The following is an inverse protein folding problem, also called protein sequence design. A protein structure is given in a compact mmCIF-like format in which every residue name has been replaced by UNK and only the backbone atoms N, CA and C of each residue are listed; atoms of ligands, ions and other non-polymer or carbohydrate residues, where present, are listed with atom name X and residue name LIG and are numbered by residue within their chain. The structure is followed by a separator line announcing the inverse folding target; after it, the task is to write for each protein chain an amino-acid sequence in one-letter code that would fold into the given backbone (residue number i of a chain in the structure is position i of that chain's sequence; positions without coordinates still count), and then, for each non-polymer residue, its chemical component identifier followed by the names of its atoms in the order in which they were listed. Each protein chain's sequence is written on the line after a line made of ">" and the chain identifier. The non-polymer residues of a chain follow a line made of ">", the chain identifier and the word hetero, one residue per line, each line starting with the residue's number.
data_IF_612128571882
#
_entry.id   IF_612128571882
#
_cell.length_a   1.000
_cell.length_b   1.000
_cell.length_c   1.000
_cell.angle_alpha   90.00
_cell.angle_beta   90.00
_cell.angle_gamma   90.00
#
_symmetry.space_group_name_H-M   'P 1'
#
loop_
_entity.id
_entity.type
_entity.pdbx_description
1 polymer ?
#
# COMPACT_ATOMS: atom_id res chain seq x y z
N UNK A 1 2.81 0.98 1.85
CA UNK A 1 2.89 -0.52 1.43
C UNK A 1 4.16 -1.69 1.34
N UNK A 2 5.12 -1.31 1.60
CA UNK A 2 6.52 -2.03 1.50
C UNK A 2 6.58 -3.29 2.94
N UNK A 3 5.32 -2.86 4.05
CA UNK A 3 5.41 -4.07 5.10
C UNK A 3 4.08 -5.10 4.36
N UNK A 4 3.48 -4.94 3.45
CA UNK A 4 2.19 -5.94 2.43
C UNK A 4 3.33 -6.41 1.85
N UNK A 5 4.21 -6.34 1.41
CA UNK A 5 5.15 -6.47 0.30
C UNK A 5 6.05 -7.34 0.83
N UNK A 6 6.40 -7.89 2.57
CA UNK A 6 6.91 -8.74 3.09
C UNK A 6 8.59 -8.02 2.99
N UNK A 7 9.22 -6.69 2.70
CA UNK A 7 10.28 -6.03 3.51
C UNK A 7 10.47 -6.25 5.22
N UNK A 8 11.57 -6.38 5.07
CA UNK A 8 12.14 -6.43 6.08
C UNK A 8 13.10 -5.29 7.35
N UNK A 9 13.00 -4.52 5.75
CA UNK A 9 13.70 -3.35 6.18
C UNK A 9 12.66 -2.31 6.59
N UNK A 10 12.48 -2.39 7.38
CA UNK A 10 11.26 -1.10 8.40
C UNK A 10 11.78 0.06 8.43
N UNK A 11 11.75 1.54 8.21
CA UNK A 11 12.12 2.66 8.07
C UNK A 11 11.03 3.68 8.59
N UNK A 12 11.44 4.95 9.11
CA UNK A 12 10.17 5.57 9.55
C UNK A 12 9.08 5.85 8.69
N UNK A 13 9.26 5.55 7.37
CA UNK A 13 7.79 5.85 6.29
C UNK A 13 6.94 5.29 6.36
N UNK A 14 6.85 4.06 7.02
CA UNK A 14 5.71 3.56 7.51
C UNK A 14 4.71 4.17 8.50
N UNK A 15 5.35 4.73 9.21
CA UNK A 15 4.85 5.25 10.43
C UNK A 15 3.99 6.65 9.75
N UNK A 16 4.75 7.19 8.94
CA UNK A 16 4.48 8.68 8.19
C UNK A 16 2.72 7.74 6.80
N UNK A 17 3.12 6.90 6.71
CA UNK A 17 1.86 6.04 5.76
C UNK A 17 0.61 5.82 6.53
N UNK A 18 0.92 5.40 7.75
CA UNK A 18 -0.50 5.26 8.94
C UNK A 18 -0.64 6.68 9.35
N UNK A 19 -0.43 7.39 9.23
CA UNK A 19 -0.40 8.65 9.92
C UNK A 19 -1.15 9.62 8.49
N UNK A 20 -0.58 9.18 7.60
CA UNK A 20 -1.40 9.62 6.15
C UNK A 20 -3.22 8.67 6.12
N UNK A 21 -3.01 7.68 5.92
CA UNK A 21 -4.40 7.24 6.72
C UNK A 21 -5.34 7.56 7.93
N UNK A 22 -4.58 7.56 8.84
CA UNK A 22 -5.75 8.88 10.26
C UNK A 22 -6.22 9.53 9.78
N UNK A 23 -5.12 10.55 9.06
CA UNK A 23 -5.14 12.02 8.53
C UNK A 23 -6.20 11.93 7.17
N UNK A 24 -6.40 10.83 6.34
CA UNK A 24 -7.56 10.71 5.36
C UNK A 24 -8.85 10.41 5.89
N UNK A 25 -9.15 9.40 6.99
CA UNK A 25 -10.15 9.04 8.16
C UNK A 25 -11.05 10.41 8.67
N UNK A 26 -10.39 11.07 8.94
CA UNK A 26 -10.73 12.43 10.06
C UNK A 26 -11.22 13.05 8.88
N UNK A 27 -10.80 13.23 7.73
CA UNK A 27 -11.47 14.48 6.68
C UNK A 27 -12.72 13.69 5.69
N UNK A 28 -12.07 12.48 5.42
CA UNK A 28 -13.47 11.49 5.25
C UNK A 28 -14.78 11.60 6.32
N UNK A 29 -14.46 11.46 7.56
CA UNK A 29 -15.19 10.85 8.54
C UNK A 29 -15.71 9.79 8.34
N UNK A 30 -14.94 9.02 7.74
CA UNK A 30 -15.19 7.07 7.64
C UNK A 30 -14.08 6.46 7.08
N UNK A 31 -14.10 4.89 7.41
CA UNK A 31 -12.53 4.62 7.76
C UNK A 31 -11.98 4.67 5.50
N UNK A 32 -10.87 5.39 5.30
CA UNK A 32 -10.74 5.13 3.75
C UNK A 32 -10.35 4.19 3.33
N UNK A 33 -9.73 3.20 3.95
CA UNK A 33 -9.18 1.92 3.29
C UNK A 33 -9.54 0.76 3.80
N UNK A 34 -11.05 -0.05 3.97
CA UNK A 34 -11.40 -1.11 5.17
C UNK A 34 -11.07 -2.53 4.37
N UNK A 35 -9.15 -2.55 4.34
CA UNK A 35 -9.58 -4.15 4.01
C UNK A 35 -9.67 -5.14 4.99
N UNK A 36 -10.26 -6.43 4.19
CA UNK A 36 -10.74 -7.29 5.22
C UNK A 36 -9.78 -8.54 5.26
N UNK A 37 -8.64 -8.43 4.40
CA UNK A 37 -7.60 -9.39 4.10
C UNK A 37 -6.30 -8.33 3.47
N UNK A 38 -4.92 -8.96 3.68
CA UNK A 38 -3.52 -8.64 3.22
C UNK A 38 -4.15 -7.88 1.63
N UNK A 39 -4.63 -8.41 0.91
CA UNK A 39 -4.82 -8.82 -0.51
C UNK A 39 -5.83 -7.92 -0.92
N UNK A 40 -6.20 -7.66 -0.14
CA UNK A 40 -7.73 -6.56 -0.05
C UNK A 40 -7.53 -5.38 -0.12
N UNK A 41 -6.78 -5.42 1.47
CA UNK A 41 -6.31 -4.19 1.83
C UNK A 41 -5.26 -3.59 0.48
N UNK A 42 -4.25 -4.33 -0.15
CA UNK A 42 -3.55 -3.78 -1.18
C UNK A 42 -3.91 -3.07 -2.74
N UNK A 43 -5.46 -4.35 -3.39
CA UNK A 43 -5.96 -3.93 -3.98
C UNK A 43 -6.47 -2.40 -3.99
N UNK A 44 -7.29 -2.58 -2.47
CA UNK A 44 -7.50 -1.10 -2.25
C UNK A 44 -6.83 0.02 -2.26
N UNK A 45 -5.41 -0.17 -1.91
CA UNK A 45 -4.24 1.15 -2.12
C UNK A 45 -3.89 0.74 -2.91
N UNK A 46 -3.97 0.00 -4.29
CA UNK A 46 -3.78 0.24 -5.96
C UNK A 46 -4.97 1.00 -6.55
N UNK A 47 -6.30 0.55 -6.00
CA UNK A 47 -7.48 1.33 -6.49
C UNK A 47 -7.35 3.34 -6.09
N UNK A 48 -6.75 2.95 -4.89
CA UNK A 48 -6.73 4.81 -4.61
C UNK A 48 -5.36 5.40 -5.05
N UNK A 49 -4.45 4.93 -5.39
CA UNK A 49 -3.34 5.31 -5.68
C UNK A 49 -2.51 4.81 -6.94
N UNK A 50 -2.88 4.17 -7.39
CA UNK A 50 -2.62 3.31 -8.59
C UNK A 50 -1.29 2.28 -8.38
N UNK A 51 -1.06 1.27 -9.15
CA UNK A 51 0.00 -0.08 -9.13
C UNK A 51 0.95 0.77 -9.36
N UNK A 52 1.96 0.37 -8.80
CA UNK A 52 3.43 0.66 -8.57
C UNK A 52 4.37 0.02 -9.43
N UNK A 53 4.59 0.46 -10.39
CA UNK A 53 5.47 0.25 -11.40
C UNK A 53 7.20 0.22 -11.11
N UNK A 54 7.80 0.09 -11.97
CA UNK A 54 9.36 0.49 -11.73
C UNK A 54 10.09 1.39 -12.41
N UNK A 55 9.00 2.36 -13.17
CA UNK A 55 9.40 3.66 -13.19
C UNK A 55 8.85 4.39 -11.95
N UNK A 56 7.81 3.90 -11.29
CA UNK A 56 7.40 5.10 -10.32
C UNK A 56 7.92 4.75 -8.53
N UNK A 57 8.64 3.08 -8.68
CA UNK A 57 9.27 2.57 -7.68
C UNK A 57 9.90 1.90 -8.04
N UNK A 58 11.84 2.28 -8.27
CA UNK A 58 12.25 0.98 -8.86
C UNK A 58 12.55 0.06 -8.08
N UNK A 59 12.70 -1.35 -8.15
CA UNK A 59 13.11 -2.45 -7.31
C UNK A 59 11.98 -2.84 -6.63
N UNK A 60 10.82 -2.19 -6.90
CA UNK A 60 9.49 -3.30 -6.56
C UNK A 60 8.93 -4.38 -6.58
N UNK A 61 9.34 -4.76 -8.04
CA UNK A 61 9.50 -6.37 -8.20
C UNK A 61 10.41 -7.46 -7.88
N UNK A 62 11.42 -6.80 -7.05
CA UNK A 62 11.96 -7.62 -6.59
C UNK A 62 11.59 -7.98 -5.24
N UNK A 63 10.51 -7.30 -4.36
CA UNK A 63 9.72 -7.93 -3.31
C UNK A 63 9.03 -9.18 -3.32
N UNK A 64 9.54 -9.70 -1.82
CA UNK A 64 8.57 -11.43 -2.35
C UNK A 64 7.33 -11.24 -3.00
N UNK A 65 6.20 -10.74 -2.40
CA UNK A 65 5.19 -10.45 -2.56
C UNK A 65 4.92 -9.45 -3.43
N UNK A 66 5.36 -9.04 -4.36
CA UNK A 66 5.31 -8.38 -5.48
C UNK A 66 4.12 -8.53 -6.59
N UNK A 67 2.73 -7.84 -6.37
CA UNK A 67 1.56 -8.34 -7.19
C UNK A 67 1.23 -7.52 -8.32
N UNK A 68 2.18 -7.71 -9.81
CA UNK A 68 1.80 -6.86 -10.71
C UNK A 68 -0.09 -6.22 -10.76
N UNK A 69 -0.04 -5.00 -10.75
CA UNK A 69 -1.24 -4.49 -10.73
C UNK A 69 -2.48 -4.76 -11.97
N UNK A 70 -1.98 -6.31 -12.63
CA UNK A 70 -2.71 -6.75 -13.89
C UNK A 70 -3.34 -8.09 -13.26
N UNK A 71 -3.88 -7.95 -12.34
CA UNK A 71 -4.81 -9.38 -12.04
C UNK A 71 -6.43 -8.77 -12.21
N UNK A 72 -6.78 -9.03 -13.68
CA UNK A 72 -8.07 -9.08 -13.80
C UNK A 72 -8.86 -9.98 -12.84
#
# INVERSE_FOLDING_TARGET
>A
PELLFGACNYDAGVDVWAAGCVFAEMLLGRVWLPGMSDMGQLTLIYAALGAPSEDTWPGVSQLKTYVPGNVQ
#
